data_IF_337217321875
#
_entry.id   IF_337217321875
#
_cell.length_a   1.000
_cell.length_b   1.000
_cell.length_c   1.000
_cell.angle_alpha   90.00
_cell.angle_beta   90.00
_cell.angle_gamma   90.00
#
_symmetry.space_group_name_H-M   'P 1'
#
loop_
_entity.id
_entity.type
_entity.pdbx_description
1 polymer ?
#
# COMPACT_ATOMS: atom_id res chain seq x y z
N UNK A 1 -30.87 1.33 -16.48
CA UNK A 1 -29.37 0.74 -15.96
C UNK A 1 -30.01 -0.52 -15.13
N UNK A 2 -30.15 -0.96 -13.65
CA UNK A 2 -29.96 -1.82 -12.89
C UNK A 2 -31.60 -2.99 -13.45
N UNK A 3 -32.37 -2.32 -13.76
CA UNK A 3 -33.73 -2.84 -14.26
C UNK A 3 -33.22 -3.72 -15.45
N UNK A 4 -33.12 -2.78 -16.23
CA UNK A 4 -32.59 -3.26 -17.83
C UNK A 4 -31.49 -4.09 -17.83
N UNK A 5 -30.60 -4.32 -17.11
CA UNK A 5 -29.52 -5.61 -17.18
C UNK A 5 -29.95 -6.66 -16.57
N UNK A 6 -30.80 -6.44 -15.63
CA UNK A 6 -31.65 -8.00 -15.40
C UNK A 6 -32.32 -8.43 -16.79
N UNK A 7 -33.05 -7.44 -17.80
CA UNK A 7 -33.64 -8.27 -18.60
C UNK A 7 -32.96 -8.57 -19.38
N UNK A 8 -31.94 -7.58 -19.75
CA UNK A 8 -31.10 -7.90 -20.70
C UNK A 8 -29.92 -9.93 -20.57
N UNK A 9 -30.07 -9.53 -18.98
CA UNK A 9 -29.32 -11.42 -18.51
C UNK A 9 -30.52 -12.26 -18.54
N UNK A 10 -31.68 -12.48 -18.67
CA UNK A 10 -33.17 -12.71 -18.74
C UNK A 10 -32.65 -12.99 -20.40
N UNK A 11 -32.74 -11.93 -21.18
CA UNK A 11 -32.77 -12.39 -22.87
C UNK A 11 -31.68 -13.21 -23.60
N UNK A 12 -30.35 -13.06 -22.91
CA UNK A 12 -29.10 -14.07 -23.00
C UNK A 12 -28.93 -15.04 -22.03
N UNK A 13 -29.89 -15.59 -21.69
CA UNK A 13 -29.81 -16.46 -20.58
C UNK A 13 -28.85 -17.39 -19.81
N UNK A 14 -28.45 -15.74 -19.23
CA UNK A 14 -27.32 -15.85 -18.14
C UNK A 14 -27.69 -16.30 -16.74
N UNK A 15 -27.17 -16.85 -15.50
CA UNK A 15 -28.04 -17.29 -14.55
C UNK A 15 -27.29 -16.22 -13.85
N UNK A 16 -26.60 -15.16 -14.30
CA UNK A 16 -25.79 -13.80 -13.08
C UNK A 16 -25.53 -12.52 -14.04
N UNK A 17 -25.84 -11.70 -13.53
CA UNK A 17 -25.99 -10.54 -14.06
C UNK A 17 -24.42 -10.43 -14.38
N UNK A 18 -23.46 -10.21 -14.99
CA UNK A 18 -22.17 -9.64 -15.41
C UNK A 18 -22.07 -8.26 -15.68
N UNK A 19 -20.76 -7.93 -16.25
CA UNK A 19 -20.47 -6.22 -16.57
C UNK A 19 -21.19 -5.96 -18.07
N UNK A 20 -21.14 -7.55 -18.93
CA UNK A 20 -22.08 -7.20 -20.41
C UNK A 20 -23.19 -7.00 -20.26
N UNK A 21 -24.10 -7.36 -19.10
CA UNK A 21 -25.42 -7.17 -19.52
C UNK A 21 -25.85 -5.64 -19.02
N UNK A 22 -24.51 -4.82 -18.15
CA UNK A 22 -24.90 -3.68 -17.74
C UNK A 22 -24.44 -2.30 -18.75
N UNK A 23 -23.67 -2.98 -19.35
CA UNK A 23 -23.45 -2.46 -20.84
C UNK A 23 -24.11 -2.67 -21.75
N UNK A 24 -25.03 -3.51 -21.92
CA UNK A 24 -26.03 -3.35 -22.59
C UNK A 24 -27.31 -2.37 -22.70
N UNK A 25 -27.36 -2.57 -21.41
CA UNK A 25 -28.49 -2.08 -20.60
C UNK A 25 -28.10 -0.29 -20.77
N UNK A 26 -26.61 -0.02 -20.51
CA UNK A 26 -26.21 1.51 -20.21
C UNK A 26 -26.87 1.77 -22.00
N UNK A 27 -26.32 1.31 -23.12
CA UNK A 27 -26.57 1.56 -24.49
C UNK A 27 -27.63 1.63 -24.85
N UNK A 28 -28.94 0.70 -24.21
CA UNK A 28 -30.34 0.76 -24.35
C UNK A 28 -31.34 2.03 -23.81
N UNK A 29 -30.35 2.79 -22.99
CA UNK A 29 -30.93 4.05 -22.56
C UNK A 29 -30.20 5.03 -23.23
N UNK A 30 -30.93 6.08 -23.43
CA UNK A 30 -30.75 7.75 -23.92
C UNK A 30 -30.32 8.25 -22.57
N UNK A 31 -28.71 8.01 -22.74
CA UNK A 31 -28.02 8.76 -21.30
C UNK A 31 -26.83 9.68 -22.48
N UNK A 32 -26.07 9.97 -21.09
CA UNK A 32 -24.68 11.25 -21.55
C UNK A 32 -23.60 10.14 -22.24
N UNK A 33 -23.63 8.33 -21.15
CA UNK A 33 -22.57 7.48 -21.62
C UNK A 33 -23.01 6.48 -23.03
N UNK A 34 -24.08 6.14 -23.50
CA UNK A 34 -24.96 5.93 -24.42
C UNK A 34 -24.59 6.89 -25.61
N UNK A 35 -24.91 8.03 -25.35
CA UNK A 35 -24.33 8.99 -26.48
C UNK A 35 -22.48 9.30 -26.62
N UNK A 36 -21.70 9.20 -25.56
CA UNK A 36 -20.39 9.18 -25.69
C UNK A 36 -20.30 8.08 -26.58
N UNK A 37 -20.51 6.34 -26.13
CA UNK A 37 -20.62 5.18 -26.67
C UNK A 37 -20.81 4.68 -27.90
N UNK A 38 -21.83 5.72 -28.08
CA UNK A 38 -22.11 5.57 -29.89
C UNK A 38 -21.53 6.35 -31.08
N UNK A 39 -21.12 7.93 -30.34
CA UNK A 39 -20.11 8.48 -30.90
C UNK A 39 -18.61 7.70 -31.79
N UNK A 40 -18.19 6.71 -30.17
CA UNK A 40 -17.21 6.19 -29.89
C UNK A 40 -17.09 5.29 -31.47
N UNK A 41 -18.14 4.83 -31.68
CA UNK A 41 -18.53 3.75 -32.90
C UNK A 41 -19.00 1.98 -32.04
N UNK A 42 -19.13 2.66 -30.39
CA UNK A 42 -19.29 1.46 -29.74
C UNK A 42 -21.14 1.55 -29.81
N UNK A 43 -21.91 0.47 -30.60
CA UNK A 43 -23.61 0.43 -30.59
C UNK A 43 -23.86 -0.87 -30.00
N UNK A 44 -25.23 -0.72 -29.53
CA UNK A 44 -25.70 -1.80 -28.69
C UNK A 44 -25.87 -2.99 -29.66
N UNK A 45 -25.82 -3.04 -30.76
CA UNK A 45 -26.07 -4.53 -31.91
C UNK A 45 -24.44 -5.17 -31.79
N UNK A 46 -23.10 -4.04 -31.92
CA UNK A 46 -21.96 -4.28 -31.75
C UNK A 46 -21.68 -5.43 -30.87
N UNK A 47 -21.98 -4.73 -29.54
CA UNK A 47 -21.85 -5.55 -28.10
C UNK A 47 -22.33 -7.42 -28.28
N UNK A 48 -23.80 -6.77 -28.65
CA UNK A 48 -24.52 -7.89 -28.38
C UNK A 48 -24.00 -9.24 -29.30
N UNK A 49 -23.85 -8.78 -30.23
CA UNK A 49 -23.18 -9.78 -31.58
C UNK A 49 -21.86 -10.53 -30.97
N UNK A 50 -21.05 -9.76 -30.33
CA UNK A 50 -19.90 -9.66 -29.69
C UNK A 50 -19.84 -10.36 -28.68
N UNK A 51 -20.99 -10.38 -27.52
CA UNK A 51 -21.24 -11.38 -26.76
C UNK A 51 -22.15 -13.05 -27.48
N UNK A 52 -22.77 -12.60 -28.06
CA UNK A 52 -23.40 -13.80 -28.88
C UNK A 52 -21.94 -14.65 -29.82
N UNK A 53 -21.01 -14.03 -30.31
CA UNK A 53 -19.80 -14.86 -30.71
C UNK A 53 -19.31 -15.29 -29.74
N UNK A 54 -18.75 -14.97 -28.51
CA UNK A 54 -17.98 -15.16 -27.51
C UNK A 54 -18.52 -16.61 -26.84
N UNK A 55 -19.79 -16.16 -26.34
CA UNK A 55 -20.58 -17.66 -25.58
C UNK A 55 -20.06 -19.10 -26.80
N UNK A 56 -19.95 -19.11 -28.20
CA UNK A 56 -19.47 -20.36 -28.99
C UNK A 56 -18.24 -20.51 -28.57
N UNK A 57 -17.35 -20.15 -27.97
CA UNK A 57 -15.94 -20.80 -28.19
C UNK A 57 -15.37 -21.07 -26.28
N UNK A 58 -16.21 -20.30 -25.30
CA UNK A 58 -16.03 -20.10 -23.90
C UNK A 58 -16.44 -21.26 -23.11
N UNK A 59 -17.47 -22.56 -23.92
CA UNK A 59 -18.18 -23.46 -23.13
C UNK A 59 -17.41 -24.68 -22.80
N UNK A 60 -16.20 -24.43 -23.14
CA UNK A 60 -15.33 -25.92 -22.98
C UNK A 60 -14.03 -25.21 -21.53
N UNK A 61 -13.80 -24.39 -21.59
CA UNK A 61 -12.74 -23.93 -20.55
C UNK A 61 -13.43 -23.73 -18.93
N UNK A 62 -14.83 -23.31 -19.36
CA UNK A 62 -15.67 -23.70 -17.39
C UNK A 62 -15.83 -24.84 -16.88
N UNK A 63 -16.10 -25.68 -18.18
CA UNK A 63 -16.75 -26.80 -17.40
C UNK A 63 -15.88 -28.33 -16.90
N UNK A 64 -14.75 -27.90 -17.11
CA UNK A 64 -13.65 -28.89 -16.27
C UNK A 64 -13.04 -27.70 -15.11
N UNK A 65 -13.69 -26.59 -15.03
CA UNK A 65 -13.33 -26.50 -13.20
C UNK A 65 -14.92 -26.89 -12.62
N UNK A 66 -15.53 -27.20 -12.99
CA UNK A 66 -16.85 -27.41 -12.36
C UNK A 66 -17.34 -28.79 -12.11
N UNK A 67 -16.24 -30.01 -12.57
CA UNK A 67 -16.75 -31.42 -12.15
C UNK A 67 -15.61 -31.81 -10.90
N UNK A 68 -14.88 -30.38 -10.82
CA UNK A 68 -13.74 -30.95 -9.38
C UNK A 68 -14.40 -30.66 -8.12
N UNK A 69 -15.95 -30.29 -7.79
CA UNK A 69 -16.35 -29.70 -6.51
C UNK A 69 -17.18 -30.44 -6.31
N UNK A 70 -17.63 -31.44 -7.06
CA UNK A 70 -18.67 -32.79 -6.50
C UNK A 70 -18.57 -33.64 -6.72
N UNK A 71 -17.20 -34.29 -5.50
CA UNK A 71 -17.55 -35.51 -5.15
C UNK A 71 -16.80 -35.48 -3.62
N UNK A 72 -17.53 -34.99 -2.43
CA UNK A 72 -17.58 -34.92 -1.41
C UNK A 72 -19.02 -34.92 -0.21
N UNK A 73 -19.57 -35.76 -0.91
CA UNK A 73 -20.73 -36.16 -0.46
C UNK A 73 -20.58 -35.97 1.47
N UNK A 74 -22.03 -35.34 1.68
CA UNK A 74 -22.40 -35.40 3.54
C UNK A 74 -22.54 -36.94 3.41
N UNK A 75 -21.96 -37.40 5.03
CA UNK A 75 -22.71 -37.84 5.79
C UNK A 75 -23.02 -37.63 7.13
N UNK A 76 -23.94 -37.09 7.65
CA UNK A 76 -24.47 -37.12 8.99
C UNK A 76 -24.04 -38.30 9.59
N UNK A 77 -23.52 -38.39 11.20
CA UNK A 77 -23.76 -39.03 11.93
C UNK A 77 -23.05 -38.67 13.11
N UNK A 78 -24.04 -38.39 13.75
CA UNK A 78 -23.71 -38.34 15.40
C UNK A 78 -22.87 -39.37 16.10
N UNK A 79 -22.04 -39.46 17.14
CA UNK A 79 -22.46 -39.66 18.63
C UNK A 79 -20.31 -39.50 20.06
N UNK A 80 -21.28 -39.42 20.62
CA UNK A 80 -19.87 -39.36 21.77
C UNK A 80 -19.10 -40.16 21.73
N UNK A 81 -17.38 -40.04 22.53
CA UNK A 81 -17.18 -40.29 23.48
C UNK A 81 -16.16 -40.32 23.88
N UNK A 82 -15.42 -40.15 24.91
CA UNK A 82 -14.38 -39.92 25.85
C UNK A 82 -12.99 -40.97 25.54
N UNK A 83 -11.40 -40.81 25.48
CA UNK A 83 -11.23 -41.28 26.44
C UNK A 83 -9.46 -40.36 26.05
N UNK A 84 -9.02 -40.52 27.11
CA UNK A 84 -7.64 -39.94 27.63
C UNK A 84 -6.46 -41.02 27.30
N UNK A 85 -5.08 -40.78 27.26
CA UNK A 85 -4.14 -41.56 27.76
C UNK A 85 -2.99 -42.12 26.64
N UNK A 86 -1.95 -41.12 26.41
CA UNK A 86 0.08 -41.21 26.77
C UNK A 86 0.78 -42.35 26.32
N UNK A 87 1.36 -41.65 26.42
CA UNK A 87 2.51 -42.39 25.66
C UNK A 87 3.31 -42.38 24.61
N UNK A 88 5.07 -41.53 24.59
CA UNK A 88 6.63 -41.69 24.85
C UNK A 88 7.03 -42.94 23.47
N UNK A 89 7.86 -42.01 22.68
CA UNK A 89 9.16 -42.04 22.55
C UNK A 89 9.43 -43.16 21.36
N UNK A 90 10.14 -42.77 20.91
CA UNK A 90 11.66 -43.33 20.37
C UNK A 90 12.54 -42.67 19.14
N UNK A 91 13.44 -41.96 18.94
CA UNK A 91 14.95 -42.51 18.67
C UNK A 91 14.48 -42.92 16.76
N UNK A 92 15.37 -42.54 16.55
CA UNK A 92 16.82 -42.42 15.78
C UNK A 92 17.17 -41.79 14.62
N UNK A 93 18.04 -41.00 14.17
CA UNK A 93 19.10 -40.60 13.19
C UNK A 93 19.03 -41.54 12.03
N UNK A 94 19.55 -40.71 10.67
CA UNK A 94 21.14 -40.72 10.22
C UNK A 94 20.71 -40.18 8.76
N UNK A 95 21.81 -39.00 8.88
CA UNK A 95 22.58 -38.46 7.60
C UNK A 95 21.65 -38.66 6.01
N UNK A 96 22.10 -37.84 5.54
CA UNK A 96 22.59 -37.26 4.23
C UNK A 96 23.31 -35.48 4.16
N UNK A 97 24.35 -35.40 3.89
CA UNK A 97 24.96 -34.42 3.57
C UNK A 97 24.48 -33.79 2.29
N UNK A 98 24.14 -32.23 1.99
CA UNK A 98 23.58 -31.64 0.95
C UNK A 98 24.13 -30.01 1.31
N UNK A 99 25.04 -29.49 0.56
CA UNK A 99 25.95 -28.65 0.55
C UNK A 99 24.63 -26.95 0.50
N UNK A 100 24.01 -26.72 1.78
CA UNK A 100 23.71 -25.18 1.49
C UNK A 100 24.58 -23.76 1.21
N UNK A 101 24.73 -23.04 0.77
CA UNK A 101 25.03 -21.77 0.66
C UNK A 101 24.45 -21.15 2.24
N UNK A 102 25.48 -19.72 2.87
CA UNK A 102 25.24 -19.26 3.94
C UNK A 102 24.35 -18.42 3.46
N UNK A 103 22.77 -18.57 3.29
CA UNK A 103 21.93 -17.36 3.27
C UNK A 103 22.08 -16.53 4.15
N UNK A 104 22.36 -15.18 4.55
CA UNK A 104 22.44 -14.12 5.48
C UNK A 104 21.31 -14.42 6.56
N UNK A 105 21.82 -14.53 8.30
CA UNK A 105 21.20 -14.35 9.41
C UNK A 105 20.13 -13.86 9.51
N UNK A 106 18.78 -13.79 9.07
CA UNK A 106 17.89 -13.34 9.45
C UNK A 106 17.85 -13.02 11.51
N UNK A 107 18.34 -12.31 11.78
CA UNK A 107 17.93 -12.45 13.81
C UNK A 107 16.91 -12.75 13.73
N UNK A 108 16.28 -13.66 14.20
CA UNK A 108 15.22 -13.97 14.79
C UNK A 108 14.90 -13.13 16.31
N UNK A 109 13.59 -12.20 15.14
CA UNK A 109 13.41 -11.07 15.82
C UNK A 109 12.37 -11.65 17.17
N UNK A 110 12.05 -10.71 18.02
CA UNK A 110 11.06 -10.92 19.66
C UNK A 110 9.87 -11.69 18.68
N UNK A 111 9.57 -10.56 17.66
CA UNK A 111 7.99 -10.12 17.17
C UNK A 111 7.91 -10.78 16.02
N UNK A 112 7.66 -11.49 15.55
CA UNK A 112 7.73 -12.25 13.93
C UNK A 112 6.53 -12.16 13.43
N UNK A 113 5.76 -12.11 14.29
CA UNK A 113 3.47 -11.86 13.60
C UNK A 113 4.06 -10.19 13.33
N UNK A 114 4.34 -9.12 14.16
CA UNK A 114 4.31 -7.71 14.17
C UNK A 114 4.88 -7.42 12.78
N UNK A 115 6.29 -7.77 12.90
CA UNK A 115 6.83 -7.54 11.43
C UNK A 115 6.61 -8.21 10.46
N UNK A 116 5.46 -8.71 9.98
CA UNK A 116 5.15 -9.12 9.36
C UNK A 116 4.08 -8.49 8.82
N UNK A 117 3.26 -7.62 10.03
CA UNK A 117 2.38 -6.93 9.80
C UNK A 117 2.41 -5.19 9.89
N UNK A 118 3.19 -5.19 10.23
CA UNK A 118 3.58 -3.75 10.42
C UNK A 118 5.02 -3.11 10.33
N UNK A 119 5.57 -2.10 10.42
CA UNK A 119 6.94 -1.04 10.29
C UNK A 119 7.18 -0.85 11.42
N UNK A 120 8.37 -1.74 11.71
CA UNK A 120 9.01 -0.93 12.88
C UNK A 120 9.89 0.96 13.00
N UNK A 121 9.06 1.28 13.54
CA UNK A 121 9.15 3.09 13.11
C UNK A 121 10.93 3.50 13.84
N UNK A 122 10.51 2.74 14.81
CA UNK A 122 12.04 3.11 15.93
C UNK A 122 13.53 2.59 15.22
N UNK A 123 13.11 1.54 14.49
CA UNK A 123 14.09 0.88 13.98
C UNK A 123 14.35 1.41 12.55
N UNK A 124 13.36 2.14 11.90
CA UNK A 124 13.83 3.02 10.74
C UNK A 124 14.66 4.35 11.31
N UNK A 125 13.84 4.84 12.23
CA UNK A 125 14.48 6.22 13.00
C UNK A 125 16.04 5.46 13.05
N UNK A 126 16.48 4.04 13.89
CA UNK A 126 18.14 3.98 13.77
C UNK A 126 18.62 3.98 12.66
N UNK A 127 18.14 3.74 11.50
CA UNK A 127 18.69 3.65 10.32
C UNK A 127 18.82 4.74 9.34
N UNK A 128 18.25 6.14 10.19
CA UNK A 128 18.02 7.40 9.48
C UNK A 128 17.31 7.09 8.23
N UNK A 129 16.11 6.39 8.03
CA UNK A 129 15.13 6.25 7.21
C UNK A 129 13.61 6.88 7.34
N UNK A 130 13.49 7.65 8.18
CA UNK A 130 12.73 8.66 8.45
C UNK A 130 13.10 10.55 8.40
N UNK A 131 11.98 10.95 7.79
CA UNK A 131 12.66 12.16 7.46
C UNK A 131 12.59 13.54 8.54
N UNK A 132 13.21 13.89 8.89
CA UNK A 132 13.58 15.06 10.07
C UNK A 132 12.14 15.68 9.88
N UNK A 133 11.39 15.79 11.61
CA UNK A 133 10.38 16.39 11.79
C UNK A 133 10.41 17.93 12.35
N UNK A 134 9.77 18.66 11.45
CA UNK A 134 10.05 20.10 12.46
C UNK A 134 8.62 20.41 12.48
N UNK A 135 8.71 21.46 13.27
CA UNK A 135 7.60 22.19 14.00
C UNK A 135 6.24 21.70 15.00
N UNK A 136 6.82 20.69 15.47
CA UNK A 136 5.57 19.37 15.58
C UNK A 136 6.27 18.88 17.54
N UNK A 137 6.73 19.85 17.78
CA UNK A 137 7.95 19.94 19.00
C UNK A 137 6.34 19.45 20.39
N UNK A 138 5.61 20.10 20.68
CA UNK A 138 4.58 20.05 21.16
C UNK A 138 3.71 19.12 21.49
N UNK A 139 3.18 18.75 20.23
CA UNK A 139 2.33 17.83 19.98
C UNK A 139 3.15 15.99 20.25
N UNK A 140 4.72 16.58 19.61
CA UNK A 140 5.28 14.96 20.55
C UNK A 140 5.38 14.94 21.91
N UNK A 141 5.88 15.87 22.62
CA UNK A 141 5.77 16.51 23.76
C UNK A 141 4.79 15.89 24.42
N UNK A 142 3.49 16.09 23.94
CA UNK A 142 2.21 15.98 24.79
C UNK A 142 1.93 14.37 24.36
N UNK A 143 2.25 13.74 23.23
CA UNK A 143 2.34 12.17 23.06
C UNK A 143 2.84 11.78 24.20
N UNK A 144 4.46 11.83 24.33
CA UNK A 144 5.18 10.92 24.92
C UNK A 144 4.53 11.42 26.71
N UNK A 145 4.10 12.77 27.04
CA UNK A 145 3.55 12.86 28.21
C UNK A 145 2.44 12.14 28.32
N UNK A 146 1.53 11.36 27.52
CA UNK A 146 0.57 10.83 27.80
C UNK A 146 0.62 9.21 27.40
N UNK A 147 1.77 8.61 26.92
CA UNK A 147 2.34 7.86 27.05
C UNK A 147 2.84 7.14 28.21
N UNK A 148 3.47 8.46 29.00
CA UNK A 148 4.00 8.23 30.50
C UNK A 148 3.01 8.29 31.32
N UNK A 149 1.90 8.43 31.05
CA UNK A 149 0.48 8.27 32.39
C UNK A 149 0.00 6.88 32.15
N UNK A 150 -0.50 6.74 33.87
CA UNK A 150 -0.55 5.56 34.34
C UNK A 150 -2.16 4.91 33.99
N UNK A 151 -2.96 6.11 33.66
CA UNK A 151 -3.94 5.34 32.88
C UNK A 151 -4.58 6.79 32.32
N UNK A 152 -5.22 6.20 31.20
CA UNK A 152 -5.52 7.08 29.61
C UNK A 152 -4.38 7.43 29.02
N UNK A 153 -3.79 6.44 28.86
CA UNK A 153 -2.11 6.34 28.21
C UNK A 153 -2.12 5.92 26.70
N UNK A 154 -3.38 6.29 26.31
CA UNK A 154 -3.54 6.22 24.78
C UNK A 154 -3.32 7.81 24.29
N UNK A 155 -2.58 8.09 23.52
CA UNK A 155 -2.76 9.09 22.97
C UNK A 155 -3.75 9.00 21.22
N UNK A 156 -4.44 9.65 21.03
CA UNK A 156 -5.38 9.61 19.63
C UNK A 156 -4.87 11.73 18.82
N UNK A 157 -4.15 11.32 18.24
CA UNK A 157 -3.74 12.60 17.17
C UNK A 157 -4.90 12.64 16.32
N UNK A 158 -5.27 13.80 16.39
CA UNK A 158 -6.92 14.20 15.90
C UNK A 158 -6.66 15.52 14.73
N UNK A 159 -7.04 15.32 13.42
CA UNK A 159 -6.54 16.30 12.86
C UNK A 159 -7.42 16.10 11.48
N UNK A 160 -7.46 17.35 10.61
CA UNK A 160 -7.48 16.89 8.96
C UNK A 160 -6.29 16.02 8.51
N UNK A 161 -6.84 15.23 7.12
CA UNK A 161 -5.96 14.63 6.01
C UNK A 161 -5.27 15.41 5.96
N UNK A 162 -3.63 15.00 5.58
CA UNK A 162 -2.40 16.03 5.49
C UNK A 162 -1.64 16.57 6.51
N UNK A 163 -2.15 16.84 6.99
CA UNK A 163 -1.47 17.98 8.80
C UNK A 163 -0.12 17.66 9.48
N UNK A 164 0.10 16.08 8.80
CA UNK A 164 1.34 15.39 9.52
C UNK A 164 1.01 14.67 11.15
N UNK A 165 -0.22 14.01 10.97
CA UNK A 165 -0.05 12.93 12.32
C UNK A 165 0.75 12.01 12.40
N UNK A 166 0.80 10.95 10.52
CA UNK A 166 2.49 10.59 11.26
C UNK A 166 3.56 10.54 11.00
N UNK A 167 3.45 11.89 10.60
CA UNK A 167 4.88 12.53 11.69
C UNK A 167 5.51 12.90 12.77
N UNK A 168 4.45 13.14 13.54
CA UNK A 168 4.56 13.49 15.01
C UNK A 168 4.73 12.05 15.73
N UNK A 169 4.37 10.82 15.19
CA UNK A 169 4.96 9.60 15.24
C UNK A 169 6.06 9.06 15.61
N UNK A 170 6.64 9.64 13.73
CA UNK A 170 7.91 9.53 13.35
C UNK A 170 8.88 10.21 14.04
N UNK A 171 8.24 11.47 14.51
CA UNK A 171 9.23 12.68 15.46
C UNK A 171 9.96 11.75 16.83
N UNK A 172 8.55 11.40 17.33
CA UNK A 172 8.60 10.39 18.60
C UNK A 172 9.66 9.47 18.83
N UNK A 173 9.72 8.77 17.21
CA UNK A 173 10.58 7.54 17.73
C UNK A 173 11.80 7.94 17.10
N UNK A 174 12.30 9.34 16.52
CA UNK A 174 13.26 9.47 16.17
C UNK A 174 13.99 10.03 17.88
N UNK A 175 12.83 10.48 18.75
CA UNK A 175 13.16 10.99 19.89
C UNK A 175 13.90 9.58 21.19
N UNK A 176 12.96 8.70 20.81
CA UNK A 176 13.02 7.55 21.63
C UNK A 176 14.69 7.04 21.38
N UNK A 177 15.39 7.41 20.13
CA UNK A 177 16.26 6.39 19.46
C UNK A 177 17.42 7.45 20.05
N UNK A 178 17.07 9.21 19.79
CA UNK A 178 18.18 9.87 20.63
C UNK A 178 18.54 9.80 21.98
N UNK A 179 17.38 9.37 22.85
CA UNK A 179 16.82 9.86 24.17
C UNK A 179 16.60 11.10 24.77
N UNK A 180 16.41 11.74 23.75
CA UNK A 180 15.39 12.98 23.94
C UNK A 180 14.07 12.91 24.25
N UNK A 181 13.40 11.85 25.60
CA UNK A 181 12.06 11.47 25.91
C UNK A 181 12.30 11.55 27.65
N UNK A 182 11.47 11.56 27.74
CA UNK A 182 11.05 10.39 29.67
C UNK A 182 11.93 8.90 29.47
N UNK A 183 12.50 9.02 30.75
CA UNK A 183 13.24 7.39 30.79
C UNK A 183 12.54 6.24 30.39
N UNK A 184 11.53 6.97 31.14
CA UNK A 184 10.12 5.36 30.69
C UNK A 184 10.04 5.14 29.47
N UNK A 185 10.03 5.61 28.62
CA UNK A 185 10.44 5.51 26.81
C UNK A 185 11.51 5.09 26.61
N UNK A 186 12.43 5.39 27.08
CA UNK A 186 14.18 4.85 26.33
C UNK A 186 13.83 3.23 25.58
N UNK A 187 13.30 2.44 26.51
CA UNK A 187 13.24 0.80 25.73
C UNK A 187 12.27 0.61 25.16
N UNK A 188 10.89 1.65 24.49
CA UNK A 188 9.95 1.89 24.24
C UNK A 188 10.17 1.36 22.53
N UNK A 189 10.00 0.27 21.76
CA UNK A 189 9.77 0.57 19.94
C UNK A 189 8.26 0.64 19.84
N UNK A 190 8.06 1.43 19.10
CA UNK A 190 6.65 1.99 18.06
C UNK A 190 7.12 1.38 16.64
N UNK A 191 5.77 0.52 16.73
CA UNK A 191 5.40 0.09 15.80
C UNK A 191 4.08 0.28 15.25
N UNK A 192 4.20 0.80 13.49
CA UNK A 192 3.15 1.00 12.84
C UNK A 192 2.13 -0.18 12.06
N UNK A 193 0.69 -0.26 12.41
CA UNK A 193 0.03 -1.33 12.27
C UNK A 193 -0.22 -1.42 10.77
N UNK A 194 -0.03 -2.04 9.70
CA UNK A 194 -1.12 -2.02 8.55
C UNK A 194 -1.80 -2.65 8.42
N UNK A 195 -3.32 -2.16 8.26
CA UNK A 195 -4.39 -2.51 8.50
C UNK A 195 -4.46 -3.71 7.19
N UNK A 196 -4.05 -3.19 6.19
CA UNK A 196 -4.81 -3.41 4.52
C UNK A 196 -3.67 -4.50 4.34
N UNK A 197 -2.74 -5.06 5.44
CA UNK A 197 -2.16 -6.44 5.21
C UNK A 197 -2.49 -7.12 5.92
N UNK A 198 -3.00 -6.64 7.19
CA UNK A 198 -3.65 -7.87 8.17
C UNK A 198 -4.99 -8.43 7.50
N UNK A 199 -5.89 -8.07 6.55
CA UNK A 199 -7.00 -8.18 5.57
C UNK A 199 -6.58 -8.82 4.83
N UNK A 200 -5.12 -8.53 3.66
CA UNK A 200 -4.95 -8.86 2.63
C UNK A 200 -5.15 -10.66 3.02
N UNK A 201 -5.76 -11.24 1.47
CA UNK A 201 -5.65 -13.14 1.67
C UNK A 201 -6.44 -13.50 2.54
N UNK A 202 -7.39 -12.90 3.15
CA UNK A 202 -8.16 -13.14 4.34
C UNK A 202 -9.46 -13.79 3.24
N UNK A 203 -9.84 -14.83 3.20
CA UNK A 203 -10.63 -15.33 2.42
C UNK A 203 -12.03 -15.54 3.59
N UNK A 204 -12.19 -16.18 4.76
CA UNK A 204 -12.61 -16.28 5.80
C UNK A 204 -12.32 -15.31 7.35
N UNK A 205 -13.36 -14.90 7.95
CA UNK A 205 -13.56 -14.36 8.84
C UNK A 205 -12.35 -14.73 10.32
N UNK A 206 -12.79 -16.11 9.87
CA UNK A 206 -11.75 -16.62 11.31
C UNK A 206 -10.06 -16.74 11.33
N UNK A 207 -9.70 -16.21 9.98
CA UNK A 207 -8.16 -15.81 9.73
C UNK A 207 -8.10 -14.61 9.66
N UNK A 208 -8.90 -13.80 9.84
CA UNK A 208 -8.61 -12.25 10.20
C UNK A 208 -8.43 -12.09 11.90
N UNK A 209 -9.34 -12.75 12.40
CA UNK A 209 -9.11 -13.13 14.07
C UNK A 209 -8.06 -13.94 14.47
N UNK A 210 -7.73 -14.45 14.13
CA UNK A 210 -6.84 -15.60 14.16
C UNK A 210 -5.35 -14.61 14.31
N UNK A 211 -4.99 -13.90 12.86
CA UNK A 211 -3.98 -12.86 12.94
C UNK A 211 -4.18 -11.79 13.94
N UNK A 212 -5.21 -11.12 14.13
CA UNK A 212 -5.45 -10.16 15.66
C UNK A 212 -5.07 -10.80 16.86
N UNK A 213 -5.54 -12.08 17.21
CA UNK A 213 -5.28 -12.77 18.33
C UNK A 213 -3.58 -13.06 18.19
N UNK A 214 -2.94 -13.65 17.65
CA UNK A 214 -1.60 -13.48 17.24
C UNK A 214 -0.92 -12.14 17.69
N UNK A 215 -1.26 -11.17 17.16
CA UNK A 215 -0.76 -9.90 17.02
C UNK A 215 -1.05 -9.39 18.33
N UNK A 216 -1.78 -9.40 19.05
CA UNK A 216 -2.66 -9.35 20.13
C UNK A 216 -1.41 -10.10 21.59
N UNK A 217 -1.40 -11.59 21.23
CA UNK A 217 -0.78 -12.22 22.25
C UNK A 217 1.17 -11.64 21.96
N UNK A 218 1.63 -11.45 21.00
CA UNK A 218 3.12 -10.77 20.94
C UNK A 218 3.19 -9.46 21.69
N UNK A 219 1.77 -8.24 21.60
CA UNK A 219 1.86 -7.26 21.97
C UNK A 219 2.30 -7.29 24.03
N UNK A 220 0.96 -8.30 23.82
CA UNK A 220 0.89 -8.62 25.70
C UNK A 220 2.34 -9.10 26.35
N UNK A 221 3.07 -10.11 25.76
CA UNK A 221 4.59 -10.38 25.96
C UNK A 221 5.72 -9.65 26.26
N UNK A 222 5.38 -8.47 25.06
CA UNK A 222 6.18 -7.12 24.68
C UNK A 222 5.42 -6.13 25.24
N UNK A 223 5.57 -5.85 27.06
CA UNK A 223 5.07 -4.48 27.15
C UNK A 223 5.45 -3.17 26.89
N UNK A 224 7.04 -3.38 26.54
CA UNK A 224 7.89 -2.12 25.71
C UNK A 224 7.55 -1.63 24.58
N UNK A 225 6.24 -2.24 23.59
CA UNK A 225 6.09 -2.25 22.47
C UNK A 225 4.83 -1.21 22.63
N UNK A 226 4.83 -0.02 21.61
CA UNK A 226 3.70 1.03 21.46
C UNK A 226 3.13 0.78 19.74
N UNK A 227 1.75 0.50 19.90
CA UNK A 227 1.59 0.39 18.73
C UNK A 227 0.99 1.56 17.79
N UNK A 228 1.23 2.17 16.92
CA UNK A 228 0.73 3.07 16.35
C UNK A 228 -0.29 2.69 15.29
N UNK A 229 -1.03 3.25 15.10
CA UNK A 229 -3.11 2.75 14.08
C UNK A 229 -3.18 3.97 13.65
N UNK A 230 -2.72 4.13 12.41
CA UNK A 230 -3.47 5.19 11.18
C UNK A 230 -4.80 5.03 11.15
N UNK A 231 -6.19 5.83 11.02
CA UNK A 231 -7.28 5.42 10.96
C UNK A 231 -7.94 4.57 11.75
N UNK A 232 -7.65 4.90 12.93
CA UNK A 232 -7.75 4.15 14.31
C UNK A 232 -9.42 3.86 14.07
N UNK A 233 -10.58 4.73 13.38
CA UNK A 233 -11.40 4.85 13.17
C UNK A 233 -12.05 2.74 12.28
N UNK A 234 -11.10 2.73 11.22
CA UNK A 234 -11.25 1.82 11.05
C UNK A 234 -11.45 0.39 11.73
N UNK A 235 -10.60 0.26 12.40
CA UNK A 235 -11.04 -0.71 13.63
C UNK A 235 -11.78 -0.82 14.47
N UNK A 236 -12.13 0.21 14.74
CA UNK A 236 -13.34 0.65 16.26
C UNK A 236 -14.15 1.22 15.75
N UNK A 237 -14.87 1.55 14.14
CA UNK A 237 -16.10 1.83 13.95
C UNK A 237 -17.16 0.52 12.74
N UNK A 238 -16.29 -0.58 12.98
CA UNK A 238 -16.83 -1.70 11.83
C UNK A 238 -17.98 -2.35 12.27
N UNK A 239 -18.15 -1.96 12.86
CA UNK A 239 -19.43 -3.04 13.31
C UNK A 239 -20.86 -2.61 12.98
N UNK A 240 -21.34 -1.77 12.02
CA UNK A 240 -22.94 -1.29 11.62
C UNK A 240 -22.50 -2.05 9.92
N UNK A 241 -22.06 -2.62 9.39
CA UNK A 241 -22.24 -3.08 7.97
C UNK A 241 -22.51 -4.60 8.30
N UNK A 242 -23.56 -5.05 7.64
CA UNK A 242 -23.26 -6.51 7.52
C UNK A 242 -22.57 -7.21 6.49
N UNK A 243 -21.43 -7.82 7.22
CA UNK A 243 -20.35 -8.40 6.92
C UNK A 243 -18.77 -7.64 6.90
N UNK A 244 -18.80 -6.91 7.87
CA UNK A 244 -17.54 -5.89 8.05
C UNK A 244 -17.18 -6.74 9.33
N UNK A 245 -15.31 -6.97 9.05
CA UNK A 245 -14.55 -7.79 10.09
C UNK A 245 -14.48 -7.30 11.45
N UNK A 246 -14.81 -7.56 12.25
CA UNK A 246 -15.06 -7.07 14.00
C UNK A 246 -13.86 -6.98 14.58
N UNK A 247 -12.50 -6.08 14.03
CA UNK A 247 -11.30 -6.00 14.36
C UNK A 247 -11.60 -5.25 16.23
N UNK A 248 -12.76 -4.53 16.13
CA UNK A 248 -12.80 -3.77 17.30
C UNK A 248 -13.31 -4.71 18.60
N UNK A 249 -14.10 -5.88 17.84
CA UNK A 249 -14.03 -6.23 19.25
C UNK A 249 -13.39 -7.21 19.80
N UNK A 250 -11.84 -7.68 19.02
CA UNK A 250 -11.06 -8.49 19.81
C UNK A 250 -9.95 -7.15 19.86
N UNK A 251 -9.83 -6.26 20.03
CA UNK A 251 -8.61 -4.87 20.39
C UNK A 251 -9.22 -3.57 21.40
N UNK A 252 -10.76 -3.99 21.28
CA UNK A 252 -11.64 -2.94 22.65
C UNK A 252 -11.29 -3.86 23.92
N UNK A 253 -11.65 -4.73 24.33
CA UNK A 253 -11.28 -5.11 25.29
C UNK A 253 -9.31 -5.32 25.91
N UNK A 254 -8.50 -5.62 25.33
CA UNK A 254 -7.35 -5.44 25.47
C UNK A 254 -6.76 -3.90 25.63
N UNK A 255 -7.46 -2.88 24.78
CA UNK A 255 -7.23 -1.47 24.80
C UNK A 255 -8.10 -1.37 26.25
N UNK A 256 -9.35 -1.80 26.38
CA UNK A 256 -9.54 -1.28 27.80
C UNK A 256 -9.13 -1.88 29.03
N UNK A 257 -8.57 -2.74 28.92
CA UNK A 257 -8.14 -3.62 30.33
C UNK A 257 -6.61 -2.71 30.80
N UNK A 258 -6.57 -2.13 29.66
CA UNK A 258 -4.78 -1.70 29.32
C UNK A 258 -3.58 -2.15 29.17
N UNK A 259 -3.84 -3.86 28.51
CA UNK A 259 -2.88 -4.76 28.15
C UNK A 259 -2.19 -4.34 26.77
N UNK A 260 -2.28 -3.44 25.97
CA UNK A 260 -1.74 -2.82 25.38
C UNK A 260 -1.58 -1.42 25.28
N UNK A 261 -0.33 -0.77 24.86
CA UNK A 261 -0.11 0.45 24.86
C UNK A 261 -0.39 1.13 23.13
N UNK A 262 -1.50 1.87 22.98
CA UNK A 262 -1.67 2.62 21.01
C UNK A 262 -1.58 3.51 21.23
N UNK A 263 -1.29 4.60 20.04
CA UNK A 263 -1.20 5.60 19.64
C UNK A 263 -1.67 5.71 17.78
N UNK A 264 -2.94 6.45 18.29
CA UNK A 264 -4.55 6.45 16.97
C UNK A 264 -3.65 7.87 15.99
N UNK A 265 -4.16 7.44 15.00
CA UNK A 265 -4.73 8.82 14.33
C UNK A 265 -5.45 8.93 13.54
N UNK A 266 -6.54 10.09 13.99
CA UNK A 266 -8.52 10.23 13.05
C UNK A 266 -8.04 11.14 12.32
N UNK A 267 -9.11 11.77 11.83
CA UNK A 267 -10.04 12.95 11.74
C UNK A 267 -11.07 13.00 13.21
N UNK A 268 -11.41 14.51 12.84
CA UNK A 268 -12.32 14.88 14.46
C UNK A 268 -13.42 14.00 14.27
N UNK A 269 -14.35 14.03 12.82
CA UNK A 269 -16.02 13.42 12.51
C UNK A 269 -15.33 12.23 12.74
N UNK A 270 -14.47 11.65 12.76
CA UNK A 270 -14.41 9.78 12.85
C UNK A 270 -14.27 9.36 13.95
N UNK A 271 -13.05 10.44 14.77
CA UNK A 271 -13.25 10.21 16.11
C UNK A 271 -14.72 10.29 16.95
N UNK A 272 -15.57 11.52 16.36
CA UNK A 272 -16.92 11.71 17.47
C UNK A 272 -18.10 10.30 16.89
N UNK A 273 -17.99 10.00 15.99
CA UNK A 273 -18.50 9.21 15.38
C UNK A 273 -18.37 7.20 16.05
N UNK A 274 -16.77 7.63 16.07
CA UNK A 274 -16.47 5.60 16.30
C UNK A 274 -16.17 5.89 18.14
N UNK A 275 -15.26 6.50 18.40
CA UNK A 275 -14.74 6.57 19.74
C UNK A 275 -15.16 7.46 20.73
N UNK A 276 -15.64 8.58 20.63
CA UNK A 276 -16.14 9.19 21.56
C UNK A 276 -18.01 8.89 21.92
N UNK A 277 -18.43 8.12 21.27
CA UNK A 277 -19.62 7.29 21.71
C UNK A 277 -19.40 6.05 22.58
N UNK A 278 -18.07 5.86 22.09
CA UNK A 278 -17.82 4.22 22.97
C UNK A 278 -16.79 4.49 24.14
N UNK A 279 -18.12 4.83 25.81
CA UNK A 279 -17.03 5.14 26.94
C UNK A 279 -16.37 4.33 27.49
N UNK A 280 -15.91 3.09 26.52
CA UNK A 280 -14.57 2.36 27.37
C UNK A 280 -13.53 2.81 26.64
N UNK A 281 -13.83 3.25 25.38
CA UNK A 281 -12.92 3.44 24.73
C UNK A 281 -12.36 5.14 25.05
N UNK A 282 -13.60 5.91 24.99
CA UNK A 282 -13.10 7.12 25.67
C UNK A 282 -12.27 7.78 26.89
N UNK A 283 -12.55 6.36 27.98
CA UNK A 283 -11.71 6.79 28.85
C UNK A 283 -10.31 6.57 28.96
N UNK A 284 -10.03 5.48 28.17
CA UNK A 284 -8.57 5.40 27.79
C UNK A 284 -7.76 5.62 26.87
N UNK A 285 -8.68 6.78 25.53
CA UNK A 285 -7.85 7.84 24.63
C UNK A 285 -7.78 9.17 25.37
N UNK A 286 -6.75 9.88 25.02
CA UNK A 286 -6.40 11.61 25.45
C UNK A 286 -6.45 11.84 23.66
N UNK A 287 -7.35 12.86 23.61
CA UNK A 287 -7.48 13.85 22.62
C UNK A 287 -6.20 14.83 23.04
N UNK A 288 -5.73 14.70 21.24
CA UNK A 288 -4.56 15.45 20.97
C UNK A 288 -5.21 16.06 19.56
N UNK A 289 -5.14 17.95 19.39
CA UNK A 289 -5.81 18.30 18.24
C UNK A 289 -4.26 18.29 17.60
N UNK A 290 -4.29 18.21 16.50
CA UNK A 290 -2.86 18.70 15.19
C UNK A 290 -3.69 19.56 14.68
N UNK A 291 -3.12 20.68 14.59
CA UNK A 291 -3.70 22.01 13.27
C UNK A 291 -3.13 21.86 12.28
N UNK A 292 -3.75 22.20 10.92
CA UNK A 292 -2.59 22.65 10.05
C UNK A 292 -1.06 23.66 10.10
N UNK A 293 -0.08 22.73 9.82
CA UNK A 293 1.00 24.41 9.44
C UNK A 293 0.78 25.61 9.19
N UNK A 294 1.35 26.49 9.89
CA UNK A 294 1.62 28.02 9.06
C UNK A 294 2.39 27.66 7.70
N UNK A 295 2.35 28.63 6.56
CA UNK A 295 3.00 28.70 5.96
C UNK A 295 4.33 29.29 6.13
N UNK A 296 4.91 30.05 7.20
CA UNK A 296 6.08 30.04 7.63
C UNK A 296 6.89 28.67 8.11
N UNK A 297 6.26 27.84 8.97
CA UNK A 297 6.55 26.43 9.53
C UNK A 297 6.49 25.78 8.18
N UNK A 298 5.47 25.54 7.27
CA UNK A 298 5.80 24.67 5.80
C UNK A 298 7.10 25.12 5.06
N UNK A 299 7.09 26.34 5.03
CA UNK A 299 8.38 26.66 4.41
C UNK A 299 10.02 26.13 4.95
N UNK A 300 9.62 25.98 6.29
CA UNK A 300 11.11 25.34 7.03
C UNK A 300 10.93 24.02 7.37
N UNK A 301 9.72 23.40 6.96
CA UNK A 301 9.17 21.82 6.43
C UNK A 301 10.02 21.58 5.57
N UNK A 302 10.08 22.29 4.53
CA UNK A 302 10.35 22.01 2.62
C UNK A 302 11.63 22.37 3.07
N UNK A 303 12.34 23.47 3.91
CA UNK A 303 13.77 23.18 3.84
C UNK A 303 14.67 22.10 4.44
N UNK A 304 13.81 21.48 5.64
CA UNK A 304 14.97 20.25 6.21
C UNK A 304 14.40 19.37 5.46
N UNK A 305 13.30 19.38 4.66
CA UNK A 305 13.11 17.84 3.70
C UNK A 305 14.17 17.30 2.54
N UNK A 306 14.03 18.83 2.03
CA UNK A 306 14.65 19.68 0.41
C UNK A 306 15.86 18.61 -0.29
N UNK A 307 17.02 18.51 0.47
CA UNK A 307 17.70 17.22 0.19
C UNK A 307 17.79 16.06 -0.06
N UNK A 308 16.28 15.38 0.81
CA UNK A 308 16.05 14.24 0.29
C UNK A 308 15.43 13.94 -1.26
N UNK A 309 14.71 15.07 -1.71
CA UNK A 309 14.03 15.33 -2.57
C UNK A 309 14.93 15.78 -3.75
N UNK A 310 15.76 16.35 -3.73
CA UNK A 310 16.58 16.60 -4.11
C UNK A 310 17.65 15.49 -5.10
N UNK A 311 18.28 14.10 -3.75
CA UNK A 311 19.27 13.29 -4.16
C UNK A 311 18.04 11.78 -4.85
N UNK A 312 17.06 12.33 -4.58
CA UNK A 312 15.74 11.52 -4.99
C UNK A 312 15.55 11.43 -6.75
N UNK A 313 15.41 12.85 -7.06
CA UNK A 313 14.85 13.74 -8.32
C UNK A 313 16.15 14.03 -8.91
N UNK A 314 17.15 13.60 -8.17
CA UNK A 314 18.18 14.50 -8.79
C UNK A 314 18.51 15.84 -9.75
N UNK A 315 17.77 16.47 -8.70
CA UNK A 315 17.71 18.33 -8.82
C UNK A 315 18.24 19.23 -7.92
N UNK A 316 18.05 20.28 -8.07
CA UNK A 316 17.76 21.15 -7.23
C UNK A 316 16.91 22.14 -6.56
N UNK A 317 16.54 22.79 -5.58
CA UNK A 317 15.55 23.29 -5.31
C UNK A 317 16.15 24.71 -5.01
N UNK A 318 15.57 25.69 -5.57
CA UNK A 318 16.02 27.04 -5.46
C UNK A 318 15.03 27.67 -4.19
N UNK A 319 15.72 28.25 -3.15
CA UNK A 319 14.80 28.73 -1.62
C UNK A 319 13.92 29.64 -2.45
N UNK A 320 13.44 30.03 -3.82
CA UNK A 320 12.33 31.13 -4.40
C UNK A 320 11.51 29.84 -5.15
N UNK A 321 12.22 28.48 -5.07
CA UNK A 321 10.99 27.28 -5.80
C UNK A 321 10.11 26.77 -5.15
N UNK A 322 10.86 26.73 -3.52
CA UNK A 322 10.10 26.52 -2.02
C UNK A 322 9.35 27.55 -1.84
N UNK A 323 9.55 28.85 -1.75
CA UNK A 323 8.67 29.78 -1.23
C UNK A 323 7.10 29.64 -1.95
N UNK A 324 7.65 29.37 -3.69
CA UNK A 324 6.69 29.57 -4.46
C UNK A 324 5.30 28.08 -4.19
N UNK A 325 6.58 26.81 -4.09
CA UNK A 325 5.72 25.55 -3.21
C UNK A 325 4.59 26.05 -2.52
N UNK A 326 5.20 26.57 -1.70
CA UNK A 326 4.14 27.04 -0.50
C UNK A 326 3.14 28.40 -0.68
N UNK A 327 3.40 29.56 -1.59
CA UNK A 327 2.82 30.37 -1.72
C UNK A 327 2.00 30.17 -2.65
N UNK A 328 1.45 29.14 -3.79
CA UNK A 328 0.84 28.83 -4.62
C UNK A 328 -0.12 28.01 -4.21
N UNK A 329 0.42 26.94 -3.67
CA UNK A 329 -0.26 26.13 -2.99
C UNK A 329 -1.19 26.46 -1.93
N UNK A 330 -1.25 27.56 -1.18
CA UNK A 330 -1.87 28.47 -0.61
C UNK A 330 -3.20 29.36 -1.16
N UNK A 331 -2.55 29.44 -2.13
CA UNK A 331 -3.54 30.12 -3.11
C UNK A 331 -4.97 29.78 -3.73
N UNK A 332 -4.32 28.30 -4.42
CA UNK A 332 -4.98 27.41 -5.73
C UNK A 332 -5.43 26.42 -4.86
N UNK A 333 -4.75 25.76 -3.84
CA UNK A 333 -5.46 24.68 -3.50
C UNK A 333 -5.94 24.55 -1.93
N UNK A 334 -7.23 24.56 -1.89
CA UNK A 334 -7.97 24.99 -0.64
C UNK A 334 -8.60 24.01 -0.46
N UNK A 335 -8.56 22.63 -0.91
CA UNK A 335 -9.73 21.51 -0.88
C UNK A 335 -7.91 20.39 0.49
N UNK A 336 -7.45 20.80 0.11
CA UNK A 336 -5.77 20.37 1.36
C UNK A 336 -5.08 20.87 2.00
N UNK A 337 -4.89 20.44 3.20
CA UNK A 337 -4.41 21.13 3.96
C UNK A 337 -2.76 21.39 4.10
N UNK A 338 -1.99 22.12 5.15
CA UNK A 338 -0.26 21.66 4.74
C UNK A 338 0.31 20.94 5.76
N UNK A 339 1.29 20.51 6.03
CA UNK A 339 2.07 20.46 5.30
C UNK A 339 2.27 20.07 3.77
N UNK A 340 1.23 19.22 3.73
CA UNK A 340 0.78 17.85 2.51
C UNK A 340 0.94 18.50 1.29
N UNK A 341 0.14 19.32 0.93
CA UNK A 341 -0.49 19.85 -0.44
C UNK A 341 1.40 20.35 -1.16
N UNK A 342 1.75 21.50 0.09
CA UNK A 342 3.61 21.75 -0.30
C UNK A 342 4.06 21.18 -0.27
N UNK A 343 4.11 19.80 -0.07
CA UNK A 343 5.37 18.41 0.11
C UNK A 343 5.04 18.16 -1.20
N UNK A 344 3.73 17.85 -1.68
CA UNK A 344 3.41 17.07 -3.59
C UNK A 344 3.59 18.06 -4.45
N UNK A 345 3.41 19.89 -3.98
CA UNK A 345 3.94 20.03 -5.29
C UNK A 345 5.19 20.49 -5.11
N UNK A 346 6.01 19.92 -3.81
CA UNK A 346 7.52 20.47 -4.66
C UNK A 346 8.13 19.09 -5.16
N UNK A 347 7.29 17.55 -4.59
CA UNK A 347 7.67 16.46 -5.04
C UNK A 347 7.12 16.71 -6.80
N UNK A 348 6.70 16.42 -6.97
CA UNK A 348 5.64 17.01 -8.61
C UNK A 348 6.41 18.02 -9.54
N UNK A 349 7.19 19.15 -9.24
CA UNK A 349 7.79 19.83 -9.48
C UNK A 349 9.13 19.26 -9.76
N UNK A 350 9.30 18.40 -8.87
CA UNK A 350 10.97 17.72 -8.94
C UNK A 350 11.28 16.51 -10.20
N UNK A 351 10.04 16.06 -10.11
CA UNK A 351 9.69 14.60 -11.04
C UNK A 351 9.64 15.43 -12.04
N UNK A 352 9.02 16.28 -12.57
CA UNK A 352 8.79 17.16 -13.62
C UNK A 352 10.19 17.52 -14.23
N UNK A 353 11.29 17.91 -13.61
CA UNK A 353 12.29 18.81 -14.47
C UNK A 353 13.03 17.70 -14.08
N UNK A 354 13.27 16.60 -13.75
CA UNK A 354 13.91 15.46 -13.42
C UNK A 354 13.79 14.69 -15.05
N UNK A 355 12.16 14.51 -15.48
CA UNK A 355 11.82 13.91 -16.82
C UNK A 355 12.27 14.97 -17.93
N UNK A 356 12.28 16.34 -17.25
CA UNK A 356 12.25 17.50 -19.02
C UNK A 356 13.36 17.36 -19.04
N UNK A 357 14.75 17.04 -18.14
CA UNK A 357 16.06 17.22 -18.58
C UNK A 357 16.68 15.90 -18.97
N UNK A 358 15.77 14.77 -18.85
CA UNK A 358 16.77 13.31 -19.50
C UNK A 358 16.96 13.65 -21.33
N UNK A 359 17.76 14.46 -21.47
CA UNK A 359 18.45 14.64 -22.88
C UNK A 359 19.18 13.46 -23.00
N UNK A 360 18.62 12.32 -24.10
CA UNK A 360 19.10 11.34 -24.63
C UNK A 360 20.75 12.02 -25.32
N UNK A 361 21.90 11.15 -24.92
CA UNK A 361 23.11 11.59 -25.58
C UNK A 361 23.33 11.82 -27.28
N UNK A 362 23.48 12.07 -27.66
CA UNK A 362 23.73 12.12 -29.42
C UNK A 362 23.80 10.90 -29.67
N UNK A 363 25.48 10.15 -29.10
CA UNK A 363 25.58 9.21 -29.16
C UNK A 363 24.93 7.78 -29.49
N UNK A 364 23.98 8.36 -28.23
CA UNK A 364 23.14 7.03 -28.10
C UNK A 364 21.64 7.19 -29.26
N UNK A 365 21.52 7.91 -29.80
CA UNK A 365 20.46 8.39 -31.09
C UNK A 365 21.09 7.99 -32.09
N UNK A 366 22.52 8.46 -32.75
CA UNK A 366 23.29 8.24 -33.37
C UNK A 366 23.29 7.00 -33.86
N UNK A 367 23.28 5.70 -32.87
CA UNK A 367 24.06 4.57 -32.38
C UNK A 367 22.59 3.82 -33.00
N UNK A 368 21.53 4.65 -32.74
CA UNK A 368 19.92 3.83 -33.16
C UNK A 368 18.98 4.05 -34.34
N UNK A 369 20.32 5.21 -34.83
CA UNK A 369 19.82 5.43 -36.06
C UNK A 369 21.00 4.71 -37.04
N UNK A 370 22.04 3.99 -36.57
CA UNK A 370 23.12 3.11 -37.33
C UNK A 370 22.61 1.86 -37.28
N UNK A 371 21.53 1.57 -36.20
CA UNK A 371 21.10 0.17 -36.07
C UNK A 371 19.76 -0.17 -37.17
N UNK A 372 18.77 1.09 -37.34
CA UNK A 372 17.98 0.79 -38.12
C UNK A 372 18.39 0.84 -39.10
N UNK A 373 19.44 1.94 -40.08
CA UNK A 373 19.85 1.91 -40.98
C UNK A 373 20.29 0.13 -41.56
N UNK A 374 21.46 -0.03 -40.79
CA UNK A 374 21.91 -1.96 -41.29
C UNK A 374 20.84 -2.39 -41.14
N UNK A 375 19.67 -2.71 -40.43
CA UNK A 375 18.66 -3.38 -40.50
C UNK A 375 17.53 -3.95 -41.85
N UNK A 376 17.73 -2.23 -42.43
CA UNK A 376 17.14 -2.08 -43.47
C UNK A 376 17.64 -2.54 -44.70
N UNK A 377 19.34 -1.84 -44.95
CA UNK A 377 20.74 -2.76 -45.35
C UNK A 377 20.50 -4.32 -45.57
N UNK A 378 20.62 -4.67 -44.42
CA UNK A 378 20.65 -6.20 -44.19
C UNK A 378 19.42 -6.95 -44.98
N UNK A 379 17.72 -6.37 -44.81
CA UNK A 379 16.60 -6.40 -45.30
C UNK A 379 16.63 -6.49 -46.73
N UNK A 380 17.51 -5.68 -47.43
CA UNK A 380 17.31 -5.38 -48.80
C UNK A 380 18.58 -5.94 -49.63
N UNK A 381 20.02 -6.59 -49.10
CA UNK A 381 20.47 -7.91 -48.90
C UNK A 381 19.89 -9.31 -48.81
N UNK A 382 19.03 -9.23 -48.41
CA UNK A 382 18.26 -10.73 -47.73
C UNK A 382 17.41 -10.81 -49.21
N UNK A 383 16.44 -9.51 -50.06
CA UNK A 383 15.74 -9.77 -50.82
C UNK A 383 16.17 -9.56 -52.40
N UNK A 384 17.37 -9.60 -52.37
CA UNK A 384 18.38 -9.52 -53.71
C UNK A 384 19.13 -10.87 -53.30
N UNK A 385 18.89 -11.79 -52.27
CA UNK A 385 19.69 -12.77 -52.54
C UNK A 385 21.22 -13.04 -52.01
N UNK A 386 21.32 -11.93 -52.10
CA UNK A 386 22.87 -11.47 -51.47
C UNK A 386 23.28 -11.79 -49.76
N UNK A 387 23.28 -13.07 -49.33
CA UNK A 387 24.10 -13.95 -48.62
C UNK A 387 25.09 -13.46 -47.77
N UNK A 388 26.13 -13.47 -48.47
CA UNK A 388 27.45 -12.54 -48.06
C UNK A 388 27.01 -11.03 -47.54
N UNK A 389 26.43 -10.62 -48.43
CA UNK A 389 26.26 -8.85 -47.59
C UNK A 389 25.21 -9.03 -46.74
N UNK A 390 24.36 -10.24 -46.36
CA UNK A 390 23.63 -9.88 -45.68
C UNK A 390 24.10 -10.28 -44.06
N UNK A 391 24.90 -11.16 -44.48
CA UNK A 391 25.70 -11.80 -43.33
C UNK A 391 26.54 -10.54 -42.27
N UNK A 392 27.40 -10.09 -43.59
CA UNK A 392 28.43 -8.77 -42.92
C UNK A 392 27.59 -7.90 -41.99
N UNK A 393 26.08 -7.68 -42.83
CA UNK A 393 25.22 -6.27 -42.28
C UNK A 393 24.90 -6.96 -40.47
N UNK A 394 24.49 -8.49 -40.60
CA UNK A 394 24.20 -8.97 -39.38
C UNK A 394 25.23 -8.68 -38.59
N UNK A 395 26.23 -8.42 -38.94
CA UNK A 395 27.70 -8.95 -37.99
C UNK A 395 28.13 -7.05 -37.38
N UNK A 396 27.84 -6.13 -38.18
CA UNK A 396 27.63 -4.98 -38.26
C UNK A 396 26.48 -4.45 -36.85
N UNK A 397 25.55 -5.16 -37.31
CA UNK A 397 24.33 -4.73 -36.23
C UNK A 397 24.69 -5.12 -34.83
N UNK A 398 25.02 -6.12 -34.48
CA UNK A 398 25.63 -7.30 -33.76
C UNK A 398 26.69 -5.88 -32.84
N UNK A 399 27.41 -5.53 -33.54
CA UNK A 399 28.55 -4.55 -32.89
C UNK A 399 27.69 -3.16 -32.48
N UNK A 400 26.86 -2.83 -33.65
CA UNK A 400 26.29 -1.94 -33.23
C UNK A 400 25.27 -1.44 -31.31
N UNK A 401 24.38 -2.87 -31.85
CA UNK A 401 23.76 -3.20 -30.60
C UNK A 401 24.78 -2.97 -28.94
N UNK A 402 25.89 -3.98 -29.27
CA UNK A 402 26.76 -4.35 -27.88
C UNK A 402 27.99 -2.79 -27.59
N UNK A 403 27.44 -1.64 -28.71
CA UNK A 403 27.85 -0.37 -28.35
C UNK A 403 26.79 0.65 -28.06
N UNK A 404 25.37 0.01 -28.26
CA UNK A 404 24.33 1.02 -27.75
C UNK A 404 24.15 0.45 -26.24
N UNK A 405 24.38 -0.99 -26.11
CA UNK A 405 24.12 -1.40 -24.69
C UNK A 405 25.57 -0.60 -23.73
N UNK A 406 26.67 -0.60 -24.36
CA UNK A 406 27.72 -0.38 -23.67
C UNK A 406 27.95 1.37 -23.15
N UNK A 407 27.03 1.86 -23.99
CA UNK A 407 26.75 3.32 -24.22
C UNK A 407 25.60 4.20 -23.06
N UNK A 408 24.59 3.03 -22.69
CA UNK A 408 23.29 3.35 -21.78
C UNK A 408 23.63 2.55 -20.51
N UNK A 409 24.57 1.57 -20.77
CA UNK A 409 25.40 1.29 -19.07
C UNK A 409 26.32 2.68 -18.67
N UNK A 410 26.78 3.58 -19.25
CA UNK A 410 27.19 4.74 -19.04
C UNK A 410 26.74 5.95 -18.60
N UNK A 411 25.07 5.86 -19.33
CA UNK A 411 24.32 7.00 -19.42
C UNK A 411 23.29 6.95 -17.59
N UNK A 412 23.22 5.49 -17.45
CA UNK A 412 22.46 5.40 -16.32
C UNK A 412 23.43 5.45 -15.61
#
# INVERSE_FOLDING_TARGET
VLRESISESVMLHSNKIGTEHLLLAILKEENIASRFLNDSGVTYEMVLEEIKSNKGDGSSLFQDLQEQEIEDGFTDDDEDEDDEDDFQKGRSAQHSSGTANPSQGKSSSDTPVLDNFGTDMTRAASENRLDPVVGREKEIERVAQILSRRKKNNPVLIGEPGVGKSAIVEGLAMRIVQRKVSRILFDKRVISLDMASIVAGTKYRGQFEERIKAILNELQKNPNIVLFIDEIHTIVGAGSASGSMDAANLLKPALARGEIQCIGATTLDEYRKNIEKDGALERRFQKIIVDPTTPEETLQILENIKDRYEEHHNVFYTPDALKACVKLTERYISDRNFPDKAIDALDEAGSRVHISNIIVPKNIEELEQKIEETKSQKMDAVKSQNFELAASFRDKERECISALEAAKARWE
#
